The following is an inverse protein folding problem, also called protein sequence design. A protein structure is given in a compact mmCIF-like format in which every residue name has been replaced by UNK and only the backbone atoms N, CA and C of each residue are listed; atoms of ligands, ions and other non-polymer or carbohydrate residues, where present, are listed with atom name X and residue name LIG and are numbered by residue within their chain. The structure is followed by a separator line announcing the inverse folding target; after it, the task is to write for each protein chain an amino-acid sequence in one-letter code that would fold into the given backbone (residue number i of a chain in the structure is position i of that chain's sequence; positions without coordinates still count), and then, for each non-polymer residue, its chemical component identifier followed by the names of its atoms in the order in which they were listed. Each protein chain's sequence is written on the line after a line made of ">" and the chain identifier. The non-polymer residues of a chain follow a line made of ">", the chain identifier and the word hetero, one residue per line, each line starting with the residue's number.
data_IF_802074081266
#
_entry.id   IF_802074081266
#
_cell.length_a   1.000
_cell.length_b   1.000
_cell.length_c   1.000
_cell.angle_alpha   90.00
_cell.angle_beta   90.00
_cell.angle_gamma   90.00
#
_symmetry.space_group_name_H-M   'P 1'
#
loop_
_entity.id
_entity.type
_entity.pdbx_description
1 polymer ?
#
# COMPACT_ATOMS: atom_id res chain seq x y z
N UNK A 1 43.83 12.66 -5.78
CA UNK A 1 43.57 14.02 -5.54
C UNK A 1 42.20 14.69 -6.07
N UNK A 2 41.20 14.85 -5.08
CA UNK A 2 40.11 15.61 -5.56
C UNK A 2 39.43 15.55 -4.54
N UNK A 3 38.93 16.56 -3.24
CA UNK A 3 38.81 16.46 -2.07
C UNK A 3 37.84 17.87 -2.71
N UNK A 4 36.41 17.58 -2.81
CA UNK A 4 35.77 18.87 -1.46
C UNK A 4 34.03 18.80 -1.94
N UNK A 5 33.32 18.55 -0.39
CA UNK A 5 32.74 19.70 -0.40
C UNK A 5 31.45 18.91 -0.18
N UNK A 6 31.09 18.45 1.22
CA UNK A 6 29.81 18.01 2.11
C UNK A 6 28.77 19.50 1.20
N UNK A 7 27.37 18.75 1.20
CA UNK A 7 25.85 19.98 1.23
C UNK A 7 25.08 19.05 1.81
N UNK A 8 25.30 19.45 3.22
CA UNK A 8 24.43 19.29 4.53
C UNK A 8 23.22 19.84 4.26
N UNK A 9 22.20 18.97 3.68
CA UNK A 9 20.80 19.55 3.63
C UNK A 9 20.24 19.57 5.00
N UNK A 10 20.09 20.68 5.53
CA UNK A 10 19.47 21.02 6.56
C UNK A 10 18.04 19.92 7.00
N UNK A 11 18.13 19.72 7.97
CA UNK A 11 16.99 18.98 8.95
C UNK A 11 15.95 20.07 8.92
N UNK A 12 15.05 20.37 8.01
CA UNK A 12 13.73 21.04 8.27
C UNK A 12 12.70 19.97 9.20
N UNK A 13 12.98 20.46 10.39
CA UNK A 13 11.70 19.26 11.37
C UNK A 13 10.64 20.09 10.94
N UNK A 14 9.83 18.92 10.00
CA UNK A 14 8.38 18.58 9.66
C UNK A 14 7.78 18.32 11.35
N UNK A 15 7.51 18.77 12.20
CA UNK A 15 6.72 17.98 13.81
C UNK A 15 5.37 17.99 13.71
N UNK A 16 4.74 16.59 13.42
CA UNK A 16 3.18 16.45 13.56
C UNK A 16 3.17 16.92 15.34
N UNK A 17 1.97 17.37 15.22
CA UNK A 17 1.21 18.06 16.49
C UNK A 17 1.72 16.47 17.67
N UNK A 18 1.58 17.06 18.85
CA UNK A 18 1.87 15.93 20.09
C UNK A 18 0.83 14.81 19.77
N UNK A 19 -0.69 15.36 19.27
CA UNK A 19 -1.77 14.67 19.46
C UNK A 19 -1.97 13.60 18.04
N UNK A 20 -1.36 14.38 17.02
CA UNK A 20 -0.84 13.27 15.66
C UNK A 20 -0.13 12.11 15.76
N UNK A 21 0.84 12.54 16.59
CA UNK A 21 2.04 11.87 17.13
C UNK A 21 1.38 10.62 17.75
N UNK A 22 0.64 10.87 18.89
CA UNK A 22 -0.13 9.95 19.33
C UNK A 22 -1.09 8.55 18.89
N UNK A 23 -2.08 9.66 17.77
CA UNK A 23 -2.40 8.35 16.82
C UNK A 23 -1.60 8.01 16.05
N UNK A 24 -0.90 8.27 15.59
CA UNK A 24 0.14 7.25 14.61
C UNK A 24 0.55 6.08 15.45
N UNK A 25 1.28 6.32 16.62
CA UNK A 25 1.86 5.33 17.51
C UNK A 25 0.45 4.24 17.94
N UNK A 26 -0.43 4.89 17.17
CA UNK A 26 -1.87 4.11 18.42
C UNK A 26 -2.39 3.55 17.08
N UNK A 27 -1.96 3.56 15.78
CA UNK A 27 -2.79 3.35 14.46
C UNK A 27 -3.01 2.49 14.61
N UNK A 28 -1.92 1.00 14.69
CA UNK A 28 -2.50 -0.50 15.01
C UNK A 28 -3.04 -1.12 16.03
N UNK A 29 -3.31 -0.32 16.52
CA UNK A 29 -4.69 -1.09 18.04
C UNK A 29 -5.71 -2.01 16.76
N UNK A 30 -6.04 -2.92 17.60
CA UNK A 30 -7.06 -3.62 16.82
C UNK A 30 -8.41 -2.95 16.42
N UNK A 31 -8.80 -2.19 17.60
CA UNK A 31 -10.04 -1.06 17.79
C UNK A 31 -10.01 -0.62 16.43
N UNK A 32 -8.85 0.84 15.97
CA UNK A 32 -8.55 0.90 14.89
C UNK A 32 -8.97 0.30 13.49
N UNK A 33 -8.00 -0.99 13.63
CA UNK A 33 -8.15 -1.74 12.72
C UNK A 33 -9.41 -1.81 12.07
N UNK A 34 -10.18 -2.58 13.26
CA UNK A 34 -11.32 -2.87 12.55
C UNK A 34 -12.54 -2.04 12.32
N UNK A 35 -12.31 -1.11 12.91
CA UNK A 35 -12.75 0.09 12.53
C UNK A 35 -12.68 0.61 11.07
N UNK A 36 -11.82 0.45 10.40
CA UNK A 36 -10.75 0.96 9.35
C UNK A 36 -11.50 0.06 8.09
N UNK A 37 -11.19 -1.22 8.32
CA UNK A 37 -11.86 -2.60 7.75
C UNK A 37 -13.34 -2.32 7.70
N UNK A 38 -14.39 -2.18 8.63
CA UNK A 38 -15.54 -1.70 8.52
C UNK A 38 -16.18 -0.47 7.80
N UNK A 39 -15.32 0.57 7.86
CA UNK A 39 -15.40 2.40 7.26
C UNK A 39 -14.44 1.48 5.42
N UNK A 40 -14.04 0.87 5.30
CA UNK A 40 -13.16 0.53 3.91
C UNK A 40 -14.46 -0.08 2.98
N UNK A 41 -15.49 -0.42 3.58
CA UNK A 41 -16.70 -1.70 2.47
C UNK A 41 -17.17 0.17 2.25
N UNK A 42 -17.48 0.91 2.44
CA UNK A 42 -18.25 2.44 2.09
C UNK A 42 -17.30 3.18 1.24
N UNK A 43 -15.97 3.10 1.27
CA UNK A 43 -15.48 3.75 -0.07
C UNK A 43 -14.96 2.82 -1.13
N UNK A 44 -15.03 3.88 -2.47
CA UNK A 44 -14.66 3.39 -3.37
C UNK A 44 -13.35 3.41 -3.69
N UNK A 45 -12.27 2.48 -5.02
CA UNK A 45 -11.25 2.56 -4.84
C UNK A 45 -11.14 3.57 -5.93
N UNK A 46 -11.27 5.26 -6.40
CA UNK A 46 -11.08 5.37 -7.50
C UNK A 46 -12.19 4.89 -8.95
N UNK A 47 -11.30 4.88 -9.70
CA UNK A 47 -12.23 4.19 -11.15
C UNK A 47 -12.26 2.70 -10.81
N UNK A 48 -12.10 2.32 -9.60
CA UNK A 48 -12.01 0.30 -9.92
C UNK A 48 -13.70 0.48 -9.16
N UNK A 49 -14.57 -0.69 -9.94
CA UNK A 49 -15.74 -1.16 -9.51
C UNK A 49 -15.87 -2.39 -9.01
N UNK A 50 -16.98 -2.40 -7.75
CA UNK A 50 -16.47 -3.91 -7.41
C UNK A 50 -16.99 -4.85 -8.50
N UNK A 51 -16.31 -5.96 -7.76
CA UNK A 51 -15.67 -6.86 -8.47
C UNK A 51 -17.17 -7.81 -9.10
N UNK A 52 -17.07 -8.50 -10.06
CA UNK A 52 -18.57 -8.95 -10.30
C UNK A 52 -18.11 -10.86 -10.13
N UNK A 53 -19.26 -11.12 -9.56
CA UNK A 53 -18.99 -12.69 -8.91
C UNK A 53 -18.46 -13.45 -9.77
N UNK A 54 -18.56 -13.81 -11.27
CA UNK A 54 -18.75 -14.82 -12.25
C UNK A 54 -17.93 -13.87 -13.03
N UNK A 55 -17.20 -13.19 -13.09
CA UNK A 55 -15.90 -13.03 -14.28
C UNK A 55 -15.11 -13.58 -14.20
N UNK A 56 -14.44 -14.15 -15.73
CA UNK A 56 -13.47 -15.18 -15.91
C UNK A 56 -12.47 -13.83 -16.27
N UNK A 57 -11.84 -12.94 -15.22
CA UNK A 57 -11.15 -12.03 -15.28
C UNK A 57 -9.82 -12.84 -14.51
N UNK A 58 -9.04 -12.51 -14.49
CA UNK A 58 -7.40 -12.61 -13.89
C UNK A 58 -8.23 -12.21 -12.72
N UNK A 59 -7.45 -12.83 -11.36
CA UNK A 59 -7.27 -12.72 -10.06
C UNK A 59 -6.17 -12.12 -9.16
N UNK A 60 -5.99 -11.43 -8.70
CA UNK A 60 -4.93 -11.27 -7.44
C UNK A 60 -5.24 -10.67 -6.52
N UNK A 61 -4.04 -11.37 -5.33
CA UNK A 61 -4.32 -10.52 -4.09
C UNK A 61 -2.86 -10.27 -3.59
N UNK A 62 -3.75 -8.87 -3.00
CA UNK A 62 -1.95 -8.20 -2.19
C UNK A 62 -2.13 -8.29 -0.97
N UNK A 63 -0.93 -7.61 0.06
CA UNK A 63 -1.04 -7.91 1.41
C UNK A 63 -0.64 -6.58 1.63
N UNK A 64 -1.30 -5.81 2.74
CA UNK A 64 -0.78 -4.45 3.10
C UNK A 64 0.08 -5.24 4.61
N UNK A 65 1.39 -5.05 4.56
CA UNK A 65 2.11 -5.86 6.12
C UNK A 65 2.38 -4.79 6.87
N UNK A 66 1.74 -4.76 7.91
CA UNK A 66 1.35 -3.82 9.03
C UNK A 66 2.85 -4.45 10.06
N UNK A 67 3.81 -3.38 10.58
CA UNK A 67 4.79 -4.18 11.49
C UNK A 67 5.34 -2.90 12.21
N UNK A 68 6.65 -3.21 13.25
CA UNK A 68 6.72 -2.16 13.87
C UNK A 68 8.59 -1.89 13.60
N UNK A 69 8.90 -0.93 12.96
CA UNK A 69 10.31 -1.06 12.65
C UNK A 69 11.46 -1.12 13.79
N UNK A 70 12.43 -1.38 13.51
CA UNK A 70 13.54 -1.33 14.45
C UNK A 70 13.86 -0.26 15.60
N UNK A 71 12.99 1.03 14.94
CA UNK A 71 12.65 2.01 15.95
C UNK A 71 11.13 2.37 17.13
N UNK A 72 10.75 1.13 16.69
CA UNK A 72 9.49 0.94 17.86
C UNK A 72 8.47 1.97 16.87
N UNK A 73 8.74 2.59 15.56
CA UNK A 73 7.34 3.17 15.19
C UNK A 73 6.43 2.18 13.89
N UNK A 74 4.87 2.59 14.14
CA UNK A 74 4.15 2.01 12.93
C UNK A 74 4.43 2.05 11.93
N UNK A 75 4.63 1.07 11.05
CA UNK A 75 5.50 1.00 9.62
C UNK A 75 4.63 -0.34 9.00
N UNK A 76 4.98 0.39 7.48
CA UNK A 76 4.21 -0.41 6.41
C UNK A 76 5.66 -0.81 5.14
N UNK A 77 5.37 -2.43 4.81
CA UNK A 77 6.57 -3.00 4.20
C UNK A 77 6.06 -2.70 3.19
N UNK A 78 6.75 -2.53 2.15
CA UNK A 78 6.81 -2.46 0.47
C UNK A 78 8.20 -3.05 -0.07
N UNK A 79 7.68 -3.62 -1.49
CA UNK A 79 8.54 -4.35 -2.50
C UNK A 79 8.68 -3.12 -3.49
N UNK A 80 9.99 -2.92 -3.85
CA UNK A 80 10.29 -2.74 -5.22
C UNK A 80 10.69 -3.94 -6.36
N UNK A 81 9.76 -4.12 -7.29
CA UNK A 81 10.11 -4.90 -7.97
C UNK A 81 10.64 -5.12 -8.92
N UNK A 82 12.01 -6.14 -9.48
CA UNK A 82 12.96 -6.78 -10.20
C UNK A 82 12.56 -5.85 -11.62
N UNK A 83 13.62 -5.29 -11.99
CA UNK A 83 14.20 -4.95 -13.53
C UNK A 83 13.54 -5.93 -14.21
N UNK A 84 13.64 -6.99 -14.34
CA UNK A 84 13.77 -8.34 -14.87
C UNK A 84 12.68 -9.13 -14.74
N UNK A 85 11.61 -8.72 -14.31
CA UNK A 85 10.07 -8.84 -14.54
C UNK A 85 9.53 -8.33 -16.06
N UNK A 86 8.50 -8.96 -16.50
CA UNK A 86 7.82 -8.46 -17.78
C UNK A 86 7.37 -7.17 -17.41
N UNK A 87 6.59 -7.13 -16.23
CA UNK A 87 5.36 -5.95 -16.17
C UNK A 87 5.92 -5.19 -15.09
N UNK A 88 5.33 -3.84 -14.66
CA UNK A 88 5.74 -2.78 -13.56
C UNK A 88 6.84 -3.01 -12.79
N UNK A 89 7.73 -3.20 -13.50
CA UNK A 89 9.34 -3.09 -13.35
C UNK A 89 9.49 -1.73 -12.95
N UNK A 90 10.59 -1.98 -11.99
CA UNK A 90 10.83 -1.23 -10.80
C UNK A 90 9.72 -0.26 -10.07
N UNK A 91 8.64 -1.01 -10.05
CA UNK A 91 7.10 -0.28 -8.97
C UNK A 91 7.23 -0.57 -7.59
N UNK A 92 7.27 0.74 -6.82
CA UNK A 92 6.91 0.37 -5.67
C UNK A 92 5.44 0.00 -5.40
N UNK A 93 5.34 -1.63 -4.54
CA UNK A 93 3.92 -2.38 -4.37
C UNK A 93 3.78 -2.92 -3.39
N UNK A 94 3.20 -3.35 -3.11
CA UNK A 94 2.69 -4.68 -2.03
C UNK A 94 3.27 -5.62 -2.37
N UNK A 95 3.75 -6.50 -1.71
CA UNK A 95 3.67 -7.90 -1.51
C UNK A 95 2.27 -8.74 -2.03
N UNK A 96 2.45 -9.41 -2.85
CA UNK A 96 1.57 -9.97 -3.96
C UNK A 96 1.39 -10.19 -5.12
N UNK A 97 0.79 -10.54 -5.81
CA UNK A 97 0.50 -11.65 -7.03
C UNK A 97 -0.81 -12.31 -7.43
N UNK A 98 -0.36 -13.23 -8.66
CA UNK A 98 -1.72 -13.63 -9.62
C UNK A 98 -2.06 -14.90 -8.37
N UNK A 99 -3.36 -14.73 -8.39
CA UNK A 99 -4.29 -15.90 -8.05
C UNK A 99 -3.45 -17.49 -8.80
N UNK A 100 -2.79 -18.41 -8.07
CA UNK A 100 -2.92 -19.94 -8.32
C UNK A 100 -3.75 -20.82 -8.52
N UNK A 101 -3.73 -22.05 -9.39
CA UNK A 101 -5.23 -23.14 -9.16
C UNK A 101 -5.44 -23.35 -7.82
N UNK A 102 -4.13 -23.64 -7.38
CA UNK A 102 -4.11 -24.21 -5.77
C UNK A 102 -4.33 -23.62 -4.89
N UNK A 103 -4.38 -22.02 -4.87
CA UNK A 103 -4.76 -21.31 -3.71
C UNK A 103 -6.72 -21.51 -3.20
N UNK A 104 -6.88 -21.99 -2.21
CA UNK A 104 -8.17 -21.89 -1.50
C UNK A 104 -8.99 -20.24 -1.33
N UNK A 105 -8.19 -19.56 -1.37
CA UNK A 105 -9.00 -18.22 -1.25
C UNK A 105 -7.83 -17.19 -1.16
N UNK A 106 -8.73 -15.87 -1.02
CA UNK A 106 -7.89 -14.70 -1.86
C UNK A 106 -6.42 -14.47 -0.71
N UNK A 107 -7.07 -14.66 0.62
CA UNK A 107 -5.57 -14.71 1.47
C UNK A 107 -4.89 -15.72 1.16
N UNK A 108 -5.04 -17.06 1.22
CA UNK A 108 -3.87 -17.86 0.91
C UNK A 108 -3.27 -17.46 -0.42
N UNK A 109 -3.54 -17.03 -1.47
CA UNK A 109 -3.05 -15.93 -2.20
C UNK A 109 -1.72 -14.72 -1.67
N UNK A 110 -2.18 -13.96 -1.10
CA UNK A 110 -1.66 -13.17 -0.31
C UNK A 110 -0.36 -13.73 0.36
N UNK A 111 -0.76 -14.78 0.76
CA UNK A 111 0.31 -14.93 2.05
C UNK A 111 1.73 -16.11 1.05
N UNK A 112 0.94 -16.54 0.15
CA UNK A 112 1.85 -17.40 -0.78
C UNK A 112 2.74 -16.32 -1.55
N UNK A 113 2.30 -15.21 -1.91
CA UNK A 113 3.25 -14.93 -2.86
C UNK A 113 3.61 -14.25 -1.61
N UNK A 114 3.44 -13.34 -0.85
CA UNK A 114 4.32 -12.65 0.36
C UNK A 114 5.49 -13.91 1.02
N UNK A 115 5.19 -14.85 0.90
CA UNK A 115 6.20 -16.14 1.27
C UNK A 115 7.49 -16.14 0.06
N UNK A 116 7.16 -16.31 -1.05
CA UNK A 116 7.27 -16.32 -2.48
C UNK A 116 8.72 -15.01 -2.54
N UNK A 117 8.25 -14.20 -2.32
CA UNK A 117 8.83 -12.51 -2.33
C UNK A 117 9.59 -12.58 -1.42
N UNK A 118 9.28 -12.91 -0.19
CA UNK A 118 9.97 -11.87 1.01
C UNK A 118 10.79 -13.29 1.67
N UNK A 119 10.01 -14.64 1.74
CA UNK A 119 10.69 -15.60 2.35
C UNK A 119 9.71 -15.50 3.86
N UNK A 120 8.94 -14.61 4.22
CA UNK A 120 7.91 -14.42 5.39
C UNK A 120 7.29 -15.59 5.37
N UNK A 121 6.59 -16.39 6.02
CA UNK A 121 6.20 -17.84 6.81
C UNK A 121 5.04 -17.34 6.72
N UNK A 122 3.82 -18.25 6.28
CA UNK A 122 2.52 -17.61 6.58
C UNK A 122 2.29 -17.55 8.34
N UNK A 123 2.69 -18.45 8.73
CA UNK A 123 2.36 -18.67 10.38
C UNK A 123 2.95 -17.42 11.37
N UNK A 124 3.80 -16.64 10.46
CA UNK A 124 4.61 -15.58 10.91
C UNK A 124 3.52 -14.23 10.67
N UNK A 125 2.51 -14.52 10.10
CA UNK A 125 1.43 -13.52 9.66
C UNK A 125 0.15 -13.40 10.51
N UNK A 126 -0.20 -12.48 10.80
CA UNK A 126 -1.66 -12.27 11.42
C UNK A 126 -2.23 -11.63 10.76
N UNK A 127 -3.54 -12.00 10.06
CA UNK A 127 -4.81 -11.58 9.06
C UNK A 127 -5.42 -10.76 9.93
N UNK A 128 -5.69 -9.88 9.91
CA UNK A 128 -6.73 -8.99 10.36
C UNK A 128 -7.84 -8.91 9.98
N UNK A 129 -7.84 -9.18 8.31
CA UNK A 129 -9.14 -8.83 7.23
C UNK A 129 -8.55 -8.33 5.97
N UNK A 130 -9.48 -8.05 5.09
CA UNK A 130 -9.56 -7.73 3.63
C UNK A 130 -10.54 -7.27 3.74
N UNK A 131 -9.81 -5.73 2.27
CA UNK A 131 -10.88 -5.20 1.81
C UNK A 131 -11.95 -5.89 0.49
N UNK A 132 -13.23 -5.63 0.45
CA UNK A 132 -13.63 -5.72 -0.71
C UNK A 132 -13.20 -6.02 -2.15
N UNK A 133 -13.18 -7.01 -2.23
CA UNK A 133 -12.78 -7.03 -3.73
C UNK A 133 -13.24 -6.09 -4.79
N UNK A 134 -12.63 -5.40 -5.92
CA UNK A 134 -12.38 -4.66 -7.16
C UNK A 134 -11.71 -4.93 -7.40
N UNK A 135 -12.57 -4.89 -9.01
CA UNK A 135 -12.11 -4.82 -10.37
C UNK A 135 -11.17 -3.75 -10.98
N UNK A 136 -10.17 -3.88 -11.63
CA UNK A 136 -9.19 -2.89 -11.96
C UNK A 136 -9.70 -3.26 -13.72
N UNK A 137 -10.24 -2.23 -14.18
CA UNK A 137 -10.57 -2.35 -15.82
C UNK A 137 -9.23 -2.02 -16.60
N UNK A 138 -8.20 -1.67 -16.53
CA UNK A 138 -6.85 -1.01 -17.24
C UNK A 138 -6.00 -2.49 -17.21
N UNK A 139 -6.38 -3.09 -16.33
CA UNK A 139 -5.36 -4.53 -16.19
C UNK A 139 -6.12 -6.04 -16.41
N UNK A 140 -7.64 -5.91 -16.40
CA UNK A 140 -8.58 -6.88 -16.61
C UNK A 140 -8.22 -7.39 -15.38
N UNK A 141 -8.27 -6.98 -14.28
CA UNK A 141 -7.51 -7.76 -13.17
C UNK A 141 -9.05 -7.41 -11.72
N UNK A 142 -9.27 -8.44 -11.08
CA UNK A 142 -10.26 -8.81 -9.75
C UNK A 142 -9.03 -8.90 -8.88
N UNK A 143 -8.85 -7.24 -8.09
CA UNK A 143 -8.16 -7.86 -7.00
C UNK A 143 -8.35 -7.76 -5.68
N UNK A 144 -7.92 -8.52 -4.58
CA UNK A 144 -8.32 -8.74 -2.77
C UNK A 144 -6.58 -8.26 -2.39
N UNK A 145 -7.73 -7.35 -1.36
CA UNK A 145 -6.50 -6.74 -0.32
C UNK A 145 -6.38 -7.46 1.08
N UNK A 146 -5.34 -7.62 1.55
CA UNK A 146 -5.46 -8.30 2.82
C UNK A 146 -4.49 -7.51 3.78
N UNK A 147 -4.99 -7.43 4.66
CA UNK A 147 -4.27 -6.36 6.24
C UNK A 147 -3.94 -7.85 6.89
N UNK A 148 -2.47 -7.51 7.31
CA UNK A 148 -1.92 -8.33 8.51
C UNK A 148 -0.73 -7.84 9.21
N UNK A 149 -0.89 -8.36 10.40
CA UNK A 149 0.45 -7.96 10.71
C UNK A 149 1.62 -8.83 10.63
N UNK A 150 3.08 -8.49 10.41
CA UNK A 150 3.81 -9.24 10.02
C UNK A 150 4.68 -9.15 11.51
N UNK A 151 5.53 -11.10 11.39
CA UNK A 151 6.37 -11.08 12.42
C UNK A 151 6.06 -11.48 13.57
N UNK A 152 6.98 -12.19 14.74
CA UNK A 152 6.25 -12.54 15.93
C UNK A 152 6.59 -11.50 17.11
N UNK A 153 5.19 -11.24 17.27
CA UNK A 153 4.96 -10.00 18.55
C UNK A 153 5.22 -8.47 17.39
N UNK A 154 4.74 -8.40 16.06
CA UNK A 154 4.89 -7.22 15.14
C UNK A 154 6.15 -6.33 14.98
N UNK A 155 7.12 -7.36 15.31
CA UNK A 155 8.17 -6.61 14.91
C UNK A 155 9.38 -7.31 13.65
N UNK A 156 9.57 -6.22 12.93
CA UNK A 156 10.33 -7.10 11.89
C UNK A 156 11.77 -6.23 11.43
N UNK A 157 12.65 -7.32 11.42
CA UNK A 157 13.96 -7.00 11.19
C UNK A 157 14.07 -7.40 9.83
N UNK A 158 14.10 -6.17 8.60
CA UNK A 158 14.47 -6.65 7.56
C UNK A 158 15.71 -7.64 7.16
N UNK A 159 16.92 -7.68 7.49
CA UNK A 159 18.03 -8.32 7.40
C UNK A 159 17.94 -9.64 8.15
N UNK A 160 17.21 -9.86 9.45
CA UNK A 160 17.41 -11.25 10.13
C UNK A 160 16.03 -11.79 9.39
N UNK A 161 14.67 -11.44 9.15
CA UNK A 161 13.43 -11.54 8.71
C UNK A 161 13.42 -12.46 7.61
N UNK A 162 13.90 -11.75 6.70
CA UNK A 162 13.66 -11.73 4.93
C UNK A 162 14.56 -12.29 4.10
N UNK A 163 14.13 -13.54 3.39
CA UNK A 163 14.83 -13.99 2.62
C UNK A 163 14.24 -13.38 0.84
N UNK A 164 14.77 -12.60 0.30
CA UNK A 164 14.13 -11.97 -0.78
C UNK A 164 14.17 -12.40 -1.59
N UNK A 165 13.42 -12.59 -2.79
CA UNK A 165 13.61 -13.41 -3.99
C UNK A 165 13.95 -12.10 -5.16
N UNK A 166 15.47 -12.15 -5.41
CA UNK A 166 15.85 -11.53 -6.31
C UNK A 166 15.19 -11.39 -7.98
N UNK A 167 14.66 -12.65 -8.17
CA UNK A 167 13.80 -12.70 -9.54
C UNK A 167 12.40 -11.82 -9.74
N UNK A 168 12.23 -11.62 -8.25
CA UNK A 168 10.76 -10.57 -8.16
C UNK A 168 10.90 -9.61 -7.63
N UNK A 169 11.88 -9.28 -6.44
CA UNK A 169 12.41 -8.40 -5.62
C UNK A 169 13.31 -7.57 -5.55
N UNK A 170 13.37 -6.62 -6.42
CA UNK A 170 14.75 -5.68 -6.10
C UNK A 170 15.03 -5.08 -4.61
N UNK A 171 14.38 -4.83 -3.85
CA UNK A 171 14.19 -4.32 -2.61
C UNK A 171 13.19 -4.55 -1.77
N UNK A 172 13.47 -5.43 -0.61
CA UNK A 172 12.51 -4.79 0.74
C UNK A 172 12.78 -3.65 1.56
N UNK A 173 11.47 -2.61 1.60
CA UNK A 173 11.88 -1.47 2.78
C UNK A 173 10.32 -1.23 3.43
N UNK A 174 10.72 -0.64 4.69
CA UNK A 174 10.08 0.05 5.58
C UNK A 174 9.44 1.78 5.37
N UNK A 175 8.42 2.39 5.46
CA UNK A 175 7.72 2.97 5.54
C UNK A 175 6.48 3.34 6.81
N UNK A 176 7.34 4.65 7.71
CA UNK A 176 6.99 4.46 9.04
C UNK A 176 5.37 5.10 8.59
N UNK A 177 4.05 5.49 9.35
CA UNK A 177 3.51 5.85 9.18
C UNK A 177 3.15 7.44 9.68
N UNK A 178 4.64 8.14 10.29
CA UNK A 178 4.19 9.32 10.15
C UNK A 178 5.00 10.05 8.64
N UNK A 179 5.79 8.96 8.13
CA UNK A 179 6.35 9.73 6.73
C UNK A 179 5.19 9.43 5.57
N UNK A 180 4.23 8.29 5.84
CA UNK A 180 3.27 8.21 4.83
C UNK A 180 2.09 9.19 5.31
N UNK A 181 2.41 9.59 6.71
CA UNK A 181 0.74 10.76 6.58
C UNK A 181 1.33 12.00 6.35
N UNK A 182 2.82 12.61 6.28
CA UNK A 182 3.41 13.77 6.49
C UNK A 182 3.02 14.03 5.23
N UNK A 183 2.09 15.75 4.98
CA UNK A 183 1.55 15.96 3.84
C UNK A 183 2.63 16.85 2.74
N UNK A 184 3.69 17.17 3.36
CA UNK A 184 4.84 17.64 2.45
C UNK A 184 5.14 16.19 1.49
N UNK A 185 4.67 15.06 2.11
CA UNK A 185 5.31 13.81 1.10
C UNK A 185 4.28 13.42 -0.09
N UNK A 186 2.69 14.08 0.60
CA UNK A 186 1.93 13.97 -0.88
C UNK A 186 2.03 14.63 -1.77
N UNK A 187 1.91 13.66 -3.40
CA UNK A 187 1.84 14.98 -4.45
C UNK A 187 0.13 13.66 -5.00
N UNK A 188 0.13 14.75 -5.90
CA UNK A 188 -0.57 14.50 -7.11
C UNK A 188 -0.46 14.58 -8.56
N UNK A 189 -0.76 13.43 -9.68
CA UNK A 189 -0.54 13.64 -10.86
C UNK A 189 -1.80 12.99 -11.25
N UNK A 190 -1.78 14.77 -12.13
CA UNK A 190 -3.37 14.69 -12.87
C UNK A 190 -3.33 14.00 -14.52
N UNK A 191 -4.33 13.30 -14.47
CA UNK A 191 -4.61 12.81 -15.55
C UNK A 191 -5.63 13.30 -16.54
N UNK A 192 -5.53 13.85 -17.59
CA UNK A 192 -6.70 14.26 -19.04
C UNK A 192 -7.14 12.93 -19.23
N UNK A 193 -9.01 12.92 -19.11
CA UNK A 193 -9.61 11.74 -19.96
C UNK A 193 -10.70 12.23 -20.19
N UNK A 194 -11.27 11.69 -21.63
CA UNK A 194 -12.16 12.18 -22.31
C UNK A 194 -13.73 11.99 -21.77
N UNK A 195 -13.62 10.91 -20.70
CA UNK A 195 -14.95 11.02 -19.52
C UNK A 195 -14.80 11.93 -17.89
N UNK A 196 -13.84 12.91 -18.47
CA UNK A 196 -13.36 13.87 -17.19
C UNK A 196 -11.91 13.50 -16.41
N UNK A 197 -11.48 14.76 -16.48
CA UNK A 197 -10.25 14.57 -15.32
C UNK A 197 -9.72 13.99 -13.97
N UNK A 198 -8.91 13.32 -13.46
CA UNK A 198 -8.25 12.47 -12.48
C UNK A 198 -7.45 12.82 -11.87
N UNK A 199 -7.05 12.63 -10.58
CA UNK A 199 -5.76 13.10 -9.78
C UNK A 199 -5.73 11.74 -9.22
N UNK A 200 -4.70 11.11 -9.19
CA UNK A 200 -3.98 9.76 -8.60
C UNK A 200 -2.73 10.32 -7.26
N UNK A 201 -2.90 9.83 -6.03
CA UNK A 201 -1.78 9.83 -5.09
C UNK A 201 -0.64 9.64 -5.93
N UNK A 202 0.59 10.23 -5.03
CA UNK A 202 2.42 9.89 -5.23
C UNK A 202 2.40 10.02 -3.83
N UNK A 203 3.04 9.44 -3.08
CA UNK A 203 4.21 9.21 -1.73
C UNK A 203 5.22 9.78 -2.14
N UNK A 204 5.61 10.61 -2.25
CA UNK A 204 7.20 10.60 -1.96
C UNK A 204 8.09 10.68 -0.43
N UNK A 205 8.09 9.09 -0.44
CA UNK A 205 9.01 8.79 0.61
C UNK A 205 9.85 8.32 0.80
N UNK A 206 10.76 8.88 0.48
CA UNK A 206 12.20 8.32 1.09
C UNK A 206 12.72 8.35 -0.41
N UNK A 207 13.74 7.64 -0.89
CA UNK A 207 14.10 7.31 -2.37
C UNK A 207 13.30 7.11 -3.61
N UNK A 208 12.08 6.06 -3.30
CA UNK A 208 11.02 5.60 -3.87
C UNK A 208 9.73 6.56 -3.81
N UNK A 209 9.31 6.72 -4.54
CA UNK A 209 7.80 6.92 -4.77
C UNK A 209 7.22 6.04 -4.70
N UNK A 210 5.79 6.07 -3.83
CA UNK A 210 4.30 5.02 -4.16
C UNK A 210 3.56 5.78 -4.91
N UNK A 211 2.99 5.23 -6.28
CA UNK A 211 2.08 5.53 -7.08
C UNK A 211 1.35 4.67 -7.61
N UNK A 212 0.41 4.92 -8.81
CA UNK A 212 -0.48 3.89 -9.24
C UNK A 212 -1.57 3.16 -8.45
N UNK A 213 -1.64 2.18 -8.82
CA UNK A 213 -2.80 1.37 -7.57
C UNK A 213 -2.45 1.36 -6.51
N UNK A 214 -1.14 1.37 -6.53
CA UNK A 214 -0.52 0.92 -4.68
C UNK A 214 -0.80 2.24 -3.82
N UNK A 215 -0.41 3.26 -4.76
CA UNK A 215 -0.68 4.73 -4.32
C UNK A 215 -2.21 4.67 -3.80
N UNK A 216 -3.26 4.10 -4.55
CA UNK A 216 -4.74 4.26 -4.19
C UNK A 216 -5.63 3.27 -3.03
N UNK A 217 -4.50 2.26 -2.70
CA UNK A 217 -4.99 1.07 -2.05
C UNK A 217 -4.48 1.75 -0.71
N UNK A 218 -3.10 2.58 -0.66
CA UNK A 218 -2.43 3.05 0.43
C UNK A 218 -3.42 3.97 0.89
N UNK A 219 -3.69 5.28 -0.05
CA UNK A 219 -4.98 6.32 0.27
C UNK A 219 -6.05 5.77 1.06
N UNK A 220 -6.56 5.04 0.53
CA UNK A 220 -7.89 4.48 1.33
C UNK A 220 -7.89 3.81 2.29
N UNK A 221 -6.64 3.38 2.34
CA UNK A 221 -6.07 2.21 4.36
C UNK A 221 -5.28 3.73 5.25
N UNK A 222 -4.72 4.61 4.72
CA UNK A 222 -4.86 5.56 5.60
C UNK A 222 -5.93 6.90 5.67
N UNK A 223 -6.49 7.24 5.09
CA UNK A 223 -8.16 7.66 5.72
C UNK A 223 -9.09 7.09 6.37
N UNK A 224 -8.80 5.93 6.41
CA UNK A 224 -9.56 4.85 7.17
C UNK A 224 -9.61 4.21 8.33
N UNK A 225 -7.88 4.54 8.66
CA UNK A 225 -7.08 3.71 9.61
C UNK A 225 -6.89 4.97 10.39
N UNK A 226 -6.37 6.23 10.23
CA UNK A 226 -6.52 7.72 11.03
C UNK A 226 -6.44 8.65 10.09
N UNK A 227 -8.20 8.53 10.01
CA UNK A 227 -8.96 9.74 9.78
C UNK A 227 -8.82 10.99 10.40
N UNK A 228 -8.36 11.45 11.59
CA UNK A 228 -8.00 12.29 12.48
C UNK A 228 -6.52 12.77 12.18
N UNK A 229 -5.86 11.88 11.08
CA UNK A 229 -4.06 12.36 10.95
C UNK A 229 -4.13 12.62 9.44
N UNK A 230 -4.89 11.89 8.94
CA UNK A 230 -4.86 11.60 7.34
C UNK A 230 -6.05 12.28 6.39
N UNK A 231 -5.97 13.07 6.09
CA UNK A 231 -7.51 14.18 5.52
C UNK A 231 -7.73 14.14 4.01
N UNK A 232 -6.46 13.44 3.27
CA UNK A 232 -6.46 13.33 2.08
C UNK A 232 -8.00 12.64 1.23
N UNK A 233 -8.31 13.78 0.54
CA UNK A 233 -9.50 12.73 -0.58
C UNK A 233 -9.01 13.51 -2.13
N UNK A 234 -8.73 11.88 -2.70
CA UNK A 234 -8.64 12.16 -3.89
C UNK A 234 -9.71 12.54 -4.85
N UNK A 235 -10.02 13.68 -5.49
CA UNK A 235 -10.91 13.70 -6.36
C UNK A 235 -10.76 12.77 -7.93
N UNK A 236 -10.77 11.48 -7.36
CA UNK A 236 -11.11 10.84 -8.71
C UNK A 236 -12.62 11.46 -9.87
N UNK A 237 -12.73 12.75 -10.35
CA UNK A 237 -14.13 12.78 -11.10
C UNK A 237 -14.61 11.88 -12.39
N UNK A 238 -15.18 11.51 -11.25
CA UNK A 238 -16.31 10.57 -12.28
C UNK A 238 -17.24 11.96 -12.25
N UNK A 239 -16.95 12.61 -13.17
CA UNK A 239 -17.79 13.84 -13.28
C UNK A 239 -19.63 12.75 -13.89
N UNK A 240 -20.78 13.60 -13.12
CA UNK A 240 -21.76 13.32 -12.92
C UNK A 240 -22.31 12.82 -14.63
N UNK A 241 -23.10 11.77 -14.72
CA UNK A 241 -23.97 11.26 -16.00
C UNK A 241 -25.07 12.17 -16.91
N UNK A 242 -24.27 13.19 -16.93
CA UNK A 242 -25.59 14.21 -17.66
C UNK A 242 -25.01 14.38 -19.09
N UNK A 243 -23.89 13.54 -19.57
CA UNK A 243 -23.40 13.81 -20.98
C UNK A 243 -23.55 12.96 -22.22
N UNK A 244 -24.66 12.21 -21.98
CA UNK A 244 -25.62 11.40 -22.96
C UNK A 244 -27.06 11.46 -23.12
N UNK A 245 -27.07 13.08 -23.56
CA UNK A 245 -28.48 13.31 -24.36
C UNK A 245 -27.53 14.25 -25.72
#
# INVERSE_FOLDING_TARGET
>A
MFCNTIRQYGAFRSGFCTNASVALDTAFSRSRLESCLENIKKVKLGTTQPAKPDSEHRRSSILIPLCTSNQGKPSILFTLRSNRLPRHRGYVCFPGGMEHVDDIDPVHTALRETEEELGIKSEKVEVVGAFPTFYNPRDKLTMTVVVAFLGEGRDIDLAADLNVNDSEVQLAFLRTLEELCEPTNLRYTQFRHPRGDYAMPVFLTGQFRVWGLTAMVLNVFLRTLVPDVYHHEVRCAVLPKKLYM
#
